data_IF_942429506000
#
_entry.id   IF_942429506000
#
_cell.length_a   1.000
_cell.length_b   1.000
_cell.length_c   1.000
_cell.angle_alpha   90.00
_cell.angle_beta   90.00
_cell.angle_gamma   90.00
#
_symmetry.space_group_name_H-M   'P 1'
#
loop_
_entity.id
_entity.type
_entity.pdbx_description
1 polymer ?
#
# COMPACT_ATOMS: atom_id res chain seq x y z
N UNK A 1 -24.36 -16.06 -63.68
CA UNK A 1 -25.69 -15.04 -63.13
C UNK A 1 -25.16 -15.59 -61.71
N UNK A 2 -25.64 -14.29 -60.85
CA UNK A 2 -25.69 -14.30 -59.87
C UNK A 2 -24.47 -14.65 -58.47
N UNK A 3 -23.80 -13.64 -58.22
CA UNK A 3 -23.57 -12.76 -57.52
C UNK A 3 -24.16 -12.72 -56.11
N UNK A 4 -23.48 -13.42 -54.90
CA UNK A 4 -24.17 -12.93 -53.28
C UNK A 4 -23.13 -11.86 -52.57
N UNK A 5 -23.73 -11.03 -52.76
CA UNK A 5 -22.54 -10.20 -51.43
C UNK A 5 -22.76 -10.27 -50.18
N UNK A 6 -21.75 -9.69 -49.74
CA UNK A 6 -21.33 -9.98 -48.16
C UNK A 6 -22.04 -9.08 -47.34
N UNK A 7 -22.49 -8.91 -46.35
CA UNK A 7 -22.83 -7.95 -45.72
C UNK A 7 -21.67 -7.38 -44.74
N UNK A 8 -21.48 -5.84 -44.67
CA UNK A 8 -21.38 -4.72 -44.51
C UNK A 8 -20.69 -5.01 -42.84
N UNK A 9 -19.39 -4.76 -42.48
CA UNK A 9 -19.45 -4.80 -41.32
C UNK A 9 -19.87 -3.67 -40.31
N UNK A 10 -20.50 -3.54 -39.60
CA UNK A 10 -20.74 -2.57 -38.60
C UNK A 10 -19.96 -1.93 -37.97
N UNK A 11 -18.92 -0.85 -38.20
CA UNK A 11 -17.59 -0.60 -37.26
C UNK A 11 -18.68 0.19 -35.78
N UNK A 12 -18.25 0.07 -34.89
CA UNK A 12 -18.83 0.34 -33.51
C UNK A 12 -18.17 1.16 -33.26
N UNK A 13 -18.77 2.33 -33.25
CA UNK A 13 -17.79 3.63 -32.41
C UNK A 13 -17.84 3.42 -31.04
N UNK A 14 -17.05 3.77 -30.25
CA UNK A 14 -16.66 3.58 -29.25
C UNK A 14 -17.85 5.37 -28.71
N UNK A 15 -18.91 4.73 -27.49
CA UNK A 15 -19.64 5.65 -27.15
C UNK A 15 -18.63 6.84 -26.19
N UNK A 16 -18.24 7.83 -26.61
CA UNK A 16 -18.11 9.12 -26.15
C UNK A 16 -18.67 9.12 -24.82
N UNK A 17 -18.23 9.44 -23.84
CA UNK A 17 -18.20 9.57 -22.41
C UNK A 17 -18.57 10.99 -22.74
N UNK A 18 -19.72 11.77 -21.72
CA UNK A 18 -20.21 12.90 -21.78
C UNK A 18 -19.11 13.94 -20.86
N UNK A 19 -18.82 14.93 -20.98
CA UNK A 19 -17.98 15.97 -20.64
C UNK A 19 -18.46 16.04 -19.42
N UNK A 20 -17.55 15.51 -17.76
CA UNK A 20 -18.00 16.36 -16.80
C UNK A 20 -17.98 17.29 -16.72
N UNK A 21 -19.44 18.18 -16.11
CA UNK A 21 -19.28 19.35 -16.06
C UNK A 21 -18.39 19.49 -14.47
N UNK A 22 -17.63 20.83 -14.94
CA UNK A 22 -16.48 21.44 -13.84
C UNK A 22 -17.62 21.44 -12.44
N UNK A 23 -17.53 20.94 -11.89
CA UNK A 23 -18.13 20.87 -10.62
C UNK A 23 -17.17 22.07 -9.95
N UNK A 24 -17.41 23.33 -9.80
CA UNK A 24 -16.65 24.06 -8.52
C UNK A 24 -16.62 23.36 -7.27
N UNK A 25 -15.17 23.27 -6.77
CA UNK A 25 -14.50 22.87 -5.98
C UNK A 25 -15.22 23.73 -4.51
N UNK A 26 -16.20 22.69 -3.45
CA UNK A 26 -16.08 23.98 -2.05
C UNK A 26 -14.52 23.56 -1.59
N UNK A 27 -14.15 24.67 -1.39
CA UNK A 27 -12.52 24.70 -0.79
C UNK A 27 -13.10 24.03 0.62
N UNK A 28 -12.21 22.67 0.61
CA UNK A 28 -11.93 21.75 1.57
C UNK A 28 -10.92 22.54 2.61
N UNK A 29 -12.30 22.86 3.82
CA UNK A 29 -11.39 23.13 5.02
C UNK A 29 -10.94 22.19 5.12
N UNK A 30 -9.44 21.68 5.33
CA UNK A 30 -9.01 20.76 6.15
C UNK A 30 -8.84 21.40 7.80
N UNK A 31 -9.88 20.94 8.74
CA UNK A 31 -9.69 20.77 9.64
C UNK A 31 -8.71 20.33 10.36
N UNK A 32 -7.50 21.10 10.48
CA UNK A 32 -6.11 20.37 11.25
C UNK A 32 -6.13 19.44 12.52
N UNK A 33 -6.08 18.03 11.80
CA UNK A 33 -5.80 17.17 12.66
C UNK A 33 -5.11 17.40 14.04
N UNK A 34 -5.20 17.59 15.06
CA UNK A 34 -4.41 17.40 16.06
C UNK A 34 -3.83 16.61 16.10
N UNK A 35 -2.75 16.03 15.43
CA UNK A 35 -1.85 15.13 15.16
C UNK A 35 -0.89 15.04 16.97
N UNK A 36 -0.66 14.15 17.65
CA UNK A 36 0.06 13.58 18.92
C UNK A 36 0.53 14.94 19.85
N UNK A 37 -0.41 14.94 20.82
CA UNK A 37 0.24 16.03 21.93
C UNK A 37 1.56 15.19 22.54
N UNK A 38 2.39 16.34 23.01
CA UNK A 38 3.30 15.71 24.09
C UNK A 38 3.23 14.80 24.72
N UNK A 39 4.64 13.87 24.91
CA UNK A 39 4.32 12.15 25.44
C UNK A 39 3.85 12.84 26.79
N UNK A 40 2.53 12.31 27.60
CA UNK A 40 2.36 12.16 28.78
C UNK A 40 2.80 10.25 28.63
N UNK A 41 3.58 10.32 30.16
CA UNK A 41 4.67 9.46 30.31
C UNK A 41 3.78 8.01 30.02
N UNK A 42 4.69 7.19 29.25
CA UNK A 42 4.27 6.24 28.17
C UNK A 42 3.46 5.13 29.64
N UNK A 43 2.01 4.82 28.93
CA UNK A 43 1.25 3.73 29.51
C UNK A 43 2.08 2.62 29.86
N UNK A 44 1.88 1.88 30.97
CA UNK A 44 2.76 0.50 31.12
C UNK A 44 2.00 -0.54 30.07
N UNK A 45 3.43 -1.17 29.47
CA UNK A 45 3.33 -2.03 28.45
C UNK A 45 3.88 -2.36 27.50
N UNK A 46 4.54 -3.55 26.91
CA UNK A 46 5.41 -3.54 25.71
C UNK A 46 5.22 -2.45 24.57
N UNK A 47 6.59 -2.69 24.32
CA UNK A 47 6.73 -1.82 22.78
C UNK A 47 5.46 -2.39 21.45
N UNK A 48 4.99 -3.23 21.32
CA UNK A 48 3.95 -4.10 20.62
C UNK A 48 2.81 -3.36 21.20
N UNK A 49 2.41 -3.56 22.30
CA UNK A 49 0.89 -3.31 22.91
C UNK A 49 1.07 -1.57 22.91
N UNK A 50 2.05 -0.76 22.84
CA UNK A 50 1.73 0.21 22.92
C UNK A 50 1.65 1.01 21.16
N UNK A 51 2.26 0.10 20.27
CA UNK A 51 2.18 0.41 19.44
C UNK A 51 0.72 -0.12 18.58
N UNK A 52 0.47 -1.29 18.78
CA UNK A 52 -1.13 -1.80 18.70
C UNK A 52 -2.26 -0.77 19.20
N UNK A 53 -2.33 -0.16 20.31
CA UNK A 53 -2.91 0.31 20.51
C UNK A 53 -3.50 1.78 20.48
N UNK A 54 -1.91 2.51 19.23
CA UNK A 54 -1.96 3.48 18.37
C UNK A 54 -2.46 2.91 17.07
N UNK A 55 -2.38 2.00 16.83
CA UNK A 55 -2.85 1.39 15.21
C UNK A 55 -4.53 1.10 15.96
N UNK A 56 -4.83 0.93 16.83
CA UNK A 56 -6.20 0.82 17.11
C UNK A 56 -7.46 1.91 16.97
N UNK A 57 -6.48 3.27 17.66
CA UNK A 57 -6.98 4.32 18.20
C UNK A 57 -7.25 5.40 16.16
N UNK A 58 -6.21 5.11 15.72
CA UNK A 58 -5.90 5.45 14.40
C UNK A 58 -6.96 4.76 13.40
N UNK A 59 -7.29 3.51 13.47
CA UNK A 59 -8.32 2.67 12.59
C UNK A 59 -9.73 3.29 12.85
N UNK A 60 -10.05 3.75 14.65
CA UNK A 60 -11.22 3.80 14.77
C UNK A 60 -11.16 5.78 14.43
N UNK A 61 -10.25 6.34 14.24
CA UNK A 61 -10.26 8.06 13.63
C UNK A 61 -10.81 7.75 12.11
N UNK A 62 -9.78 6.76 11.43
CA UNK A 62 -10.26 6.41 9.91
C UNK A 62 -11.90 6.41 9.78
N UNK A 63 -12.23 5.47 10.57
CA UNK A 63 -13.37 5.05 10.55
C UNK A 63 -14.64 6.67 10.67
N UNK A 64 -14.43 6.80 11.65
CA UNK A 64 -15.07 8.55 12.02
C UNK A 64 -14.82 9.37 11.15
N UNK A 65 -13.62 9.57 10.69
CA UNK A 65 -13.23 10.53 9.50
C UNK A 65 -13.85 10.32 8.34
N UNK A 66 -13.97 9.04 7.77
CA UNK A 66 -14.46 8.13 7.16
C UNK A 66 -14.10 8.87 4.96
N UNK A 67 -12.60 9.13 4.94
CA UNK A 67 -12.25 9.82 4.20
C UNK A 67 -12.54 8.95 2.85
N UNK A 68 -12.87 8.21 3.04
CA UNK A 68 -13.69 7.25 1.65
C UNK A 68 -14.74 7.63 1.24
N UNK A 69 -15.72 8.21 2.21
CA UNK A 69 -17.12 8.90 1.58
C UNK A 69 -16.80 9.84 0.57
N UNK A 70 -15.45 10.65 0.47
CA UNK A 70 -15.44 11.65 -0.67
C UNK A 70 -14.87 11.32 -2.04
N UNK A 71 -15.23 9.73 -2.53
CA UNK A 71 -14.82 9.38 -3.23
C UNK A 71 -15.78 7.74 -3.42
N UNK A 72 -15.94 7.27 -4.45
CA UNK A 72 -16.77 6.51 -4.95
C UNK A 72 -16.17 4.98 -4.74
N UNK A 73 -16.77 4.05 -3.64
CA UNK A 73 -16.38 2.96 -3.05
C UNK A 73 -17.56 1.81 -3.08
N UNK A 74 -16.91 0.44 -3.72
CA UNK A 74 -17.99 -0.72 -3.36
C UNK A 74 -17.28 -1.61 -2.16
N UNK A 75 -17.29 -0.68 -1.14
CA UNK A 75 -16.60 -1.95 -0.06
C UNK A 75 -17.90 -2.03 0.74
N UNK A 76 -17.70 -3.40 1.47
CA UNK A 76 -18.23 -3.91 2.94
C UNK A 76 -17.75 -3.60 4.14
N UNK A 77 -16.19 -3.49 3.95
CA UNK A 77 -15.66 -3.81 5.41
C UNK A 77 -13.99 -2.64 5.10
N UNK A 78 -13.72 -2.06 6.03
CA UNK A 78 -12.74 -1.37 6.03
C UNK A 78 -11.67 -2.31 5.79
N UNK A 79 -10.81 -2.46 4.95
CA UNK A 79 -9.09 -3.09 5.21
C UNK A 79 -8.19 -2.01 5.76
N UNK A 80 -8.05 -2.02 7.16
CA UNK A 80 -6.86 -1.07 8.07
C UNK A 80 -5.83 -1.29 7.52
N UNK A 81 -5.77 -2.73 7.91
CA UNK A 81 -3.80 -3.57 8.09
C UNK A 81 -3.85 -4.56 8.84
N UNK A 82 -2.92 -5.77 8.43
CA UNK A 82 -2.84 -6.34 9.56
C UNK A 82 -1.20 -6.99 9.99
N UNK A 83 -0.68 -7.87 10.83
CA UNK A 83 0.43 -8.43 11.06
C UNK A 83 1.13 -7.41 12.19
N UNK A 84 2.64 -7.57 12.69
CA UNK A 84 3.55 -7.20 13.73
C UNK A 84 3.29 -6.02 13.81
N UNK A 85 2.43 -4.97 14.58
CA UNK A 85 2.39 -4.00 15.53
C UNK A 85 4.29 -3.32 15.55
N UNK A 86 5.00 -3.85 15.39
CA UNK A 86 6.81 -3.32 15.53
C UNK A 86 7.41 -4.10 14.56
N UNK A 87 6.99 -4.56 12.96
CA UNK A 87 7.17 -4.86 12.01
C UNK A 87 8.63 -4.79 11.35
N UNK A 88 9.71 -5.45 11.53
CA UNK A 88 10.82 -4.59 10.57
C UNK A 88 10.64 -3.96 9.17
N UNK A 89 10.18 -5.07 8.69
CA UNK A 89 8.94 -5.04 7.02
C UNK A 89 7.82 -5.04 6.62
N UNK A 90 7.71 -3.97 6.34
CA UNK A 90 6.13 -3.26 6.04
C UNK A 90 6.08 -3.80 4.30
N UNK A 91 4.78 -4.47 3.78
CA UNK A 91 4.47 -4.35 2.72
C UNK A 91 3.00 -3.80 2.25
N UNK A 92 3.34 -2.67 1.44
CA UNK A 92 2.24 -1.84 1.26
C UNK A 92 1.67 -2.12 -0.32
N UNK A 93 0.39 -1.90 -0.39
CA UNK A 93 -0.51 -2.32 -1.69
C UNK A 93 -1.11 -1.06 -2.19
N UNK A 94 -2.35 -1.16 -3.35
CA UNK A 94 -2.80 -0.32 -3.73
C UNK A 94 -4.02 -0.29 -3.04
N UNK A 95 -5.08 -1.05 -2.78
CA UNK A 95 -6.23 -1.07 -2.63
C UNK A 95 -6.66 -2.51 -2.21
N UNK A 96 -7.90 -2.24 -1.46
CA UNK A 96 -8.33 -4.04 -1.46
C UNK A 96 -9.03 -4.23 -2.39
N UNK A 97 -9.10 -6.12 -3.03
CA UNK A 97 -9.69 -6.30 -3.91
C UNK A 97 -11.05 -7.03 -3.21
N UNK A 98 -12.06 -7.89 -4.41
CA UNK A 98 -12.93 -8.35 -3.12
C UNK A 98 -13.11 -9.52 -2.36
N UNK A 99 -12.40 -10.22 -2.13
CA UNK A 99 -11.71 -10.98 -0.99
C UNK A 99 -11.04 -10.05 0.23
N UNK A 100 -10.63 -9.25 -0.02
CA UNK A 100 -10.11 -8.31 0.58
C UNK A 100 -11.10 -8.14 1.86
N UNK A 101 -11.99 -7.42 0.49
CA UNK A 101 -12.74 -6.81 1.45
C UNK A 101 -14.08 -6.96 1.94
N UNK A 102 -14.40 -8.79 1.40
CA UNK A 102 -15.03 -9.56 2.06
C UNK A 102 -14.59 -10.02 3.41
N UNK A 103 -13.76 -10.14 3.37
CA UNK A 103 -12.73 -10.95 4.58
C UNK A 103 -12.38 -9.66 5.99
N UNK A 104 -12.28 -8.21 5.66
CA UNK A 104 -11.81 -7.30 6.31
C UNK A 104 -10.39 -7.65 6.52
N UNK A 105 -9.64 -8.51 5.44
CA UNK A 105 -8.14 -8.54 5.66
C UNK A 105 -7.07 -8.07 4.47
N UNK A 106 -5.71 -7.11 4.69
CA UNK A 106 -5.32 -7.41 3.39
C UNK A 106 -5.12 -8.59 2.86
N UNK A 107 -4.52 -8.78 1.20
CA UNK A 107 -3.79 -9.46 0.57
C UNK A 107 -4.14 -11.06 1.06
N UNK A 108 -5.60 -11.35 0.97
CA UNK A 108 -5.93 -13.11 1.17
C UNK A 108 -7.18 -13.50 -0.18
N UNK A 109 -6.95 -12.93 -1.18
CA UNK A 109 -7.19 -13.37 -2.52
C UNK A 109 -5.86 -13.91 -3.09
N UNK A 110 -6.29 -14.13 -4.76
CA UNK A 110 -5.02 -14.67 -5.42
C UNK A 110 -3.83 -13.84 -5.45
N UNK A 111 -3.71 -12.49 -5.48
CA UNK A 111 -2.22 -11.71 -5.16
C UNK A 111 -1.97 -12.07 -3.66
N UNK A 112 -2.86 -12.14 -2.74
CA UNK A 112 -1.90 -12.19 -1.53
C UNK A 112 -1.79 -13.73 -1.03
N UNK A 113 -1.59 -14.65 -1.80
CA UNK A 113 -1.44 -16.11 -1.70
C UNK A 113 0.12 -16.03 -2.39
N UNK A 114 0.04 -15.20 -3.84
CA UNK A 114 1.30 -14.70 -4.60
C UNK A 114 2.30 -14.23 -3.30
N UNK A 115 1.86 -13.07 -2.55
CA UNK A 115 2.64 -12.37 -1.58
C UNK A 115 3.26 -13.82 -0.60
N UNK A 116 2.01 -14.57 0.11
CA UNK A 116 2.45 -15.02 1.20
C UNK A 116 3.63 -15.74 0.73
N UNK A 117 3.53 -16.81 -0.44
CA UNK A 117 4.75 -17.32 -1.00
C UNK A 117 6.08 -16.65 -1.14
N UNK A 118 6.08 -15.11 -1.68
CA UNK A 118 7.17 -14.53 -1.02
C UNK A 118 7.63 -14.10 0.24
N UNK A 119 6.85 -13.49 1.39
CA UNK A 119 6.85 -13.59 2.53
C UNK A 119 7.92 -14.80 3.21
N UNK A 120 7.52 -16.08 2.93
CA UNK A 120 8.07 -17.36 2.96
C UNK A 120 9.17 -17.45 2.39
N UNK A 121 9.20 -17.23 1.29
CA UNK A 121 10.67 -17.03 0.34
C UNK A 121 11.60 -16.28 0.95
N UNK A 122 11.23 -15.47 1.67
CA UNK A 122 12.19 -14.52 2.07
C UNK A 122 12.68 -15.37 3.83
N UNK A 123 12.17 -16.14 3.88
CA UNK A 123 12.28 -16.69 5.25
C UNK A 123 11.41 -16.04 6.86
N UNK A 124 10.39 -15.43 6.34
CA UNK A 124 9.52 -14.61 7.26
C UNK A 124 7.85 -15.64 7.26
N UNK A 125 7.18 -15.05 7.87
CA UNK A 125 5.77 -15.15 7.95
C UNK A 125 4.80 -13.89 8.18
N UNK A 126 3.63 -14.14 7.41
CA UNK A 126 2.79 -13.21 7.53
C UNK A 126 2.92 -12.07 9.34
N UNK A 127 2.60 -13.49 9.90
CA UNK A 127 2.79 -12.77 11.70
C UNK A 127 4.14 -11.53 11.98
N UNK A 128 4.99 -11.65 11.33
CA UNK A 128 6.63 -11.18 11.27
C UNK A 128 6.52 -10.24 10.42
N UNK A 129 5.59 -9.58 9.49
CA UNK A 129 5.28 -8.53 8.15
C UNK A 129 3.98 -7.81 9.11
N UNK A 130 4.01 -6.41 8.77
CA UNK A 130 2.95 -5.77 8.54
C UNK A 130 2.57 -5.31 6.85
N UNK A 131 1.00 -5.64 6.65
CA UNK A 131 0.48 -5.39 5.23
C UNK A 131 -0.36 -4.51 5.14
N UNK A 132 -0.39 -3.64 4.32
CA UNK A 132 -1.18 -2.81 4.56
C UNK A 132 -1.77 -2.04 3.18
N UNK A 133 -2.65 -1.29 2.71
CA UNK A 133 -3.20 -0.69 1.59
C UNK A 133 -2.86 1.02 1.61
N UNK A 134 -2.78 1.84 0.38
CA UNK A 134 -2.95 3.25 0.08
C UNK A 134 -4.43 3.38 0.80
N UNK A 135 -5.33 2.94 -0.19
CA UNK A 135 -6.80 2.76 0.08
C UNK A 135 -7.14 1.82 1.23
N UNK A 136 -8.10 1.90 2.08
CA UNK A 136 -8.25 1.35 2.99
C UNK A 136 -9.80 0.26 2.84
N UNK A 137 -10.92 1.39 1.75
CA UNK A 137 -11.58 0.62 0.79
C UNK A 137 -11.53 0.21 -0.54
N UNK A 138 -12.31 -0.70 -0.56
CA UNK A 138 -12.21 -1.38 -2.17
C UNK A 138 -13.10 0.08 -3.28
N UNK A 139 -12.01 0.02 -4.07
CA UNK A 139 -12.61 0.82 -5.15
C UNK A 139 -13.74 0.17 -6.23
N UNK A 140 -14.47 1.03 -7.15
CA UNK A 140 -15.64 -0.33 -8.00
C UNK A 140 -14.89 -1.01 -8.62
N UNK A 141 -15.38 -2.21 -8.81
CA UNK A 141 -14.98 -3.21 -10.30
C UNK A 141 -12.96 -3.33 -10.12
N UNK A 142 -12.40 -3.09 -8.51
CA UNK A 142 -11.40 -3.23 -8.34
C UNK A 142 -10.41 -2.30 -9.01
N UNK A 143 -11.00 -0.92 -9.52
CA UNK A 143 -10.33 -0.43 -10.69
C UNK A 143 -8.68 0.70 -9.64
N UNK A 144 -8.02 0.63 -10.67
CA UNK A 144 -7.12 1.34 -9.91
C UNK A 144 -7.31 2.76 -9.10
N UNK A 145 -6.77 3.17 -8.10
CA UNK A 145 -6.75 4.48 -7.79
C UNK A 145 -6.66 5.79 -8.17
N UNK A 146 -7.35 6.70 -8.20
CA UNK A 146 -6.80 7.98 -8.61
C UNK A 146 -5.59 8.33 -7.56
N UNK A 147 -4.63 9.45 -8.68
CA UNK A 147 -4.13 10.20 -7.12
C UNK A 147 -4.63 11.10 -5.87
N UNK A 148 -6.32 11.50 -6.15
CA UNK A 148 -6.97 12.17 -5.53
C UNK A 148 -7.33 11.42 -4.47
N UNK A 149 -7.47 10.19 -4.45
CA UNK A 149 -8.40 9.42 -3.50
C UNK A 149 -7.05 8.91 -3.15
N UNK A 150 -6.06 8.43 -3.29
CA UNK A 150 -4.79 8.27 -2.89
C UNK A 150 -4.81 9.25 -1.59
N UNK A 151 -4.73 10.66 -2.28
CA UNK A 151 -4.02 11.92 -1.31
C UNK A 151 -5.09 11.87 -0.25
N UNK A 152 -6.05 11.05 0.40
CA UNK A 152 -7.29 11.84 0.94
C UNK A 152 -6.99 10.21 1.72
N UNK A 153 -6.04 9.27 1.23
CA UNK A 153 -5.83 8.10 2.37
C UNK A 153 -5.14 7.89 2.45
N UNK A 154 -3.71 8.55 2.20
CA UNK A 154 -2.58 8.76 2.74
C UNK A 154 -2.00 8.66 3.87
N UNK A 155 -2.78 9.90 4.40
CA UNK A 155 -2.41 10.42 5.99
C UNK A 155 -2.60 9.10 6.64
N UNK A 156 -3.39 8.26 6.79
CA UNK A 156 -3.37 7.08 7.57
C UNK A 156 -2.32 6.10 7.51
N UNK A 157 -1.97 6.07 6.47
CA UNK A 157 -1.17 5.42 5.99
C UNK A 157 0.48 6.21 6.46
N UNK A 158 0.61 7.15 6.14
CA UNK A 158 1.72 7.78 6.77
C UNK A 158 2.06 7.51 8.46
N UNK A 159 0.34 7.72 9.27
CA UNK A 159 0.84 7.46 10.67
C UNK A 159 1.03 6.09 10.82
N UNK A 160 0.21 4.96 9.88
CA UNK A 160 0.57 3.06 10.27
C UNK A 160 2.10 3.21 10.17
N UNK A 161 2.57 4.06 9.31
CA UNK A 161 4.32 4.10 9.40
C UNK A 161 5.10 4.17 10.09
N UNK A 162 3.97 5.34 10.59
CA UNK A 162 5.34 6.34 11.79
C UNK A 162 5.22 5.26 13.05
N UNK A 163 3.99 4.98 13.38
CA UNK A 163 3.88 3.87 14.71
C UNK A 163 4.65 2.78 14.78
N UNK A 164 4.60 2.09 13.46
CA UNK A 164 5.06 0.69 13.29
C UNK A 164 6.66 1.17 13.35
N UNK A 165 7.45 1.91 12.46
CA UNK A 165 8.63 2.24 12.48
C UNK A 165 9.54 0.87 12.15
N UNK A 166 9.05 0.55 10.59
CA UNK A 166 9.78 -0.71 9.98
C UNK A 166 11.49 -0.10 9.87
N UNK A 167 12.00 -0.80 9.39
CA UNK A 167 13.25 -1.08 8.84
C UNK A 167 13.70 -0.94 7.29
N UNK A 168 12.61 -1.28 6.72
CA UNK A 168 12.26 -0.89 5.49
C UNK A 168 11.09 -1.21 5.03
N UNK A 169 10.47 -0.57 3.94
CA UNK A 169 9.24 -0.58 3.33
C UNK A 169 9.16 -1.38 1.71
N UNK A 170 8.17 -2.27 1.56
CA UNK A 170 8.24 -2.71 0.24
C UNK A 170 7.08 -1.61 -0.34
N UNK A 171 6.65 -1.60 -1.43
CA UNK A 171 5.78 -0.86 -2.36
C UNK A 171 5.53 -2.00 -2.95
N UNK A 172 3.92 -2.72 -3.81
CA UNK A 172 3.95 -3.64 -4.15
C UNK A 172 2.53 -2.50 -5.48
N UNK A 173 3.27 -2.46 -6.28
CA UNK A 173 2.86 -1.41 -7.96
C UNK A 173 3.00 0.14 -7.81
N UNK A 174 2.51 0.59 -8.97
CA UNK A 174 2.71 1.61 -8.80
C UNK A 174 1.74 2.84 -8.00
N UNK A 175 0.74 2.48 -7.70
CA UNK A 175 -0.29 3.75 -7.06
C UNK A 175 0.30 3.83 -5.68
N UNK A 176 0.90 2.74 -5.21
CA UNK A 176 1.54 2.33 -3.42
C UNK A 176 3.00 3.16 -3.71
N UNK A 177 3.97 3.15 -4.78
CA UNK A 177 4.95 3.33 -4.93
C UNK A 177 4.99 5.36 -4.95
N UNK A 178 4.08 5.54 -5.79
CA UNK A 178 3.90 6.69 -6.19
C UNK A 178 3.16 7.81 -5.26
N UNK A 179 2.46 7.19 -4.80
CA UNK A 179 2.10 7.74 -3.17
C UNK A 179 3.17 7.82 -2.36
N UNK A 180 3.78 6.71 -1.58
CA UNK A 180 4.74 6.91 -1.13
C UNK A 180 6.00 7.84 -1.24
N UNK A 181 6.31 8.41 -2.42
CA UNK A 181 7.82 8.64 -2.79
C UNK A 181 6.98 9.87 -3.48
N UNK A 182 5.76 10.45 -3.60
CA UNK A 182 5.48 11.66 -4.22
C UNK A 182 5.52 11.59 -5.28
N UNK A 183 5.91 10.82 -6.32
CA UNK A 183 6.33 10.30 -7.86
C UNK A 183 5.86 10.47 -8.69
N UNK A 184 6.41 10.86 -9.88
CA UNK A 184 5.10 10.27 -11.09
C UNK A 184 6.15 9.44 -11.99
N UNK A 185 7.05 8.66 -11.64
CA UNK A 185 7.57 7.91 -12.60
C UNK A 185 7.19 6.49 -12.61
N UNK A 186 7.52 6.22 -13.86
CA UNK A 186 6.89 4.72 -14.12
C UNK A 186 7.59 4.07 -13.14
N UNK A 187 6.74 2.51 -12.98
CA UNK A 187 7.53 1.59 -12.17
C UNK A 187 8.58 0.93 -12.78
N UNK A 188 9.28 0.83 -14.42
CA UNK A 188 10.15 0.42 -14.54
C UNK A 188 11.41 1.13 -13.79
N UNK A 189 10.96 2.21 -13.72
CA UNK A 189 12.00 3.21 -13.45
C UNK A 189 12.30 3.53 -11.71
N UNK A 190 11.64 3.43 -11.16
CA UNK A 190 11.10 3.15 -9.49
C UNK A 190 11.54 1.96 -9.26
N UNK A 191 11.23 0.49 -9.73
CA UNK A 191 11.77 -1.01 -9.19
C UNK A 191 13.06 -1.14 -9.36
N UNK A 192 13.60 -1.90 -8.38
CA UNK A 192 14.74 -2.55 -8.69
C UNK A 192 16.44 -1.40 -7.96
N UNK A 193 16.16 -0.32 -7.50
CA UNK A 193 16.58 0.49 -6.77
C UNK A 193 16.15 0.58 -5.21
N UNK A 194 17.03 1.45 -4.23
CA UNK A 194 16.21 1.84 -3.02
C UNK A 194 15.89 3.20 -3.05
N UNK A 195 14.96 3.40 -2.48
CA UNK A 195 14.10 5.13 -2.28
C UNK A 195 14.21 5.50 -0.58
N UNK A 196 13.78 6.35 -0.28
CA UNK A 196 13.49 7.06 0.88
C UNK A 196 12.28 7.50 0.66
N UNK A 197 11.48 6.90 1.92
CA UNK A 197 10.00 7.50 2.28
C UNK A 197 10.06 8.24 3.62
N UNK A 198 10.10 9.57 3.38
CA UNK A 198 10.05 10.64 4.43
C UNK A 198 8.21 11.32 4.78
N UNK A 199 7.94 11.01 6.04
CA UNK A 199 6.70 11.59 5.79
C UNK A 199 6.25 13.29 5.73
N UNK A 200 5.16 13.97 5.31
CA UNK A 200 5.24 15.18 4.89
C UNK A 200 5.28 15.78 6.21
N UNK A 201 5.92 16.91 6.37
CA UNK A 201 6.28 18.07 7.40
C UNK A 201 4.69 18.18 7.90
N UNK A 202 3.65 18.32 7.58
CA UNK A 202 2.25 18.75 7.89
C UNK A 202 1.62 17.67 8.51
N UNK A 203 2.35 16.29 8.75
CA UNK A 203 1.86 15.36 10.19
C UNK A 203 2.12 15.73 11.42
N UNK A 204 3.27 16.82 11.31
CA UNK A 204 4.05 17.20 12.67
C UNK A 204 3.44 17.94 12.90
N UNK A 205 3.20 18.20 14.51
CA UNK A 205 2.34 18.82 14.88
C UNK A 205 3.90 20.26 15.64
N UNK A 206 4.04 21.85 15.35
CA UNK A 206 4.88 22.59 15.24
C UNK A 206 5.57 22.86 16.82
N UNK A 207 4.97 21.77 17.88
CA UNK A 207 5.75 22.11 19.42
C UNK A 207 6.10 21.69 19.99
N UNK A 208 6.68 20.32 19.77
CA UNK A 208 7.83 19.19 20.42
C UNK A 208 8.47 18.23 19.69
N UNK A 209 7.68 17.57 18.26
CA UNK A 209 8.20 16.52 17.82
C UNK A 209 8.93 16.57 16.72
N UNK A 210 9.40 17.75 16.42
CA UNK A 210 10.03 18.42 15.23
C UNK A 210 11.36 18.21 14.96
N UNK A 211 11.99 18.50 16.08
CA UNK A 211 13.30 17.91 16.12
C UNK A 211 13.49 16.46 15.89
N UNK A 212 12.95 15.53 16.60
CA UNK A 212 13.29 14.56 16.29
C UNK A 212 13.03 13.32 14.80
N UNK A 213 11.78 13.98 14.25
CA UNK A 213 11.29 13.37 13.32
C UNK A 213 11.58 13.74 12.35
N UNK A 214 11.72 15.21 11.96
CA UNK A 214 12.40 15.91 10.75
C UNK A 214 13.28 14.81 9.83
N UNK A 215 14.60 14.33 10.86
CA UNK A 215 15.25 13.25 9.64
C UNK A 215 14.83 12.25 9.69
N UNK A 216 14.23 11.90 10.14
CA UNK A 216 13.66 10.28 10.18
C UNK A 216 13.19 9.49 8.49
N UNK A 217 13.70 8.79 8.21
CA UNK A 217 13.13 7.99 6.65
C UNK A 217 12.99 6.95 7.04
N UNK A 218 12.53 5.98 5.78
CA UNK A 218 12.59 4.61 6.13
C UNK A 218 13.01 4.07 4.40
N UNK A 219 13.89 3.13 4.41
CA UNK A 219 14.47 2.57 3.40
C UNK A 219 12.91 2.18 2.71
N UNK A 220 12.89 2.65 1.08
CA UNK A 220 11.40 1.94 0.71
C UNK A 220 12.27 1.43 -0.41
N UNK A 221 11.46 -0.07 -1.24
CA UNK A 221 11.94 -0.70 -2.12
C UNK A 221 11.09 -0.60 -3.09
N UNK A 222 10.49 -0.36 -4.78
CA UNK A 222 9.48 -0.39 -5.20
C UNK A 222 9.52 -1.98 -6.02
N UNK A 223 8.23 -2.20 -6.01
CA UNK A 223 8.41 -4.02 -6.87
C UNK A 223 7.54 -3.73 -7.30
N UNK A 224 7.09 -4.87 -8.31
CA UNK A 224 5.84 -4.81 -9.14
C UNK A 224 4.56 -5.61 -8.37
N UNK A 225 3.09 -5.30 -8.59
CA UNK A 225 2.06 -5.86 -7.93
C UNK A 225 1.41 -6.87 -7.84
N UNK A 226 1.85 -7.94 -6.74
CA UNK A 226 1.65 -9.49 -7.31
C UNK A 226 0.32 -10.08 -8.50
N UNK A 227 -0.44 -8.84 -8.70
CA UNK A 227 -1.60 -9.08 -9.60
C UNK A 227 -1.19 -9.26 -11.08
N UNK A 228 -0.19 -7.81 -11.17
CA UNK A 228 0.78 -7.59 -12.01
C UNK A 228 1.72 -8.75 -12.87
N UNK A 229 2.35 -9.56 -11.52
CA UNK A 229 2.65 -10.43 -11.71
C UNK A 229 1.69 -11.58 -12.52
N UNK A 230 1.02 -11.98 -11.65
CA UNK A 230 0.16 -13.50 -11.86
C UNK A 230 -0.65 -13.04 -13.83
N UNK A 231 -1.11 -12.06 -13.70
CA UNK A 231 -1.43 -11.59 -15.07
C UNK A 231 -0.29 -12.03 -16.53
N UNK A 232 0.82 -11.35 -15.72
CA UNK A 232 1.99 -11.18 -16.75
C UNK A 232 2.79 -12.57 -16.08
N UNK A 233 2.73 -13.63 -16.21
CA UNK A 233 3.27 -14.93 -15.08
C UNK A 233 4.43 -15.44 -16.14
N UNK A 234 5.67 -14.69 -16.35
CA UNK A 234 6.99 -14.93 -17.22
C UNK A 234 7.89 -15.16 -15.97
N UNK A 235 8.99 -15.94 -16.79
CA UNK A 235 10.33 -16.01 -15.62
C UNK A 235 11.15 -15.19 -15.82
N UNK A 236 11.12 -14.15 -16.24
CA UNK A 236 11.43 -12.48 -16.21
C UNK A 236 10.87 -11.69 -15.20
N UNK A 237 9.53 -11.65 -15.29
CA UNK A 237 8.90 -10.76 -14.35
C UNK A 237 8.83 -11.48 -12.83
N UNK A 238 9.15 -12.93 -12.48
CA UNK A 238 9.31 -13.16 -11.14
C UNK A 238 10.88 -12.79 -11.12
N UNK A 239 11.96 -12.99 -11.71
CA UNK A 239 13.07 -12.87 -11.14
C UNK A 239 13.09 -11.27 -11.11
N UNK A 240 12.85 -10.67 -11.85
CA UNK A 240 12.63 -9.26 -10.99
C UNK A 240 12.20 -8.85 -10.15
N UNK A 241 11.03 -9.27 -9.40
CA UNK A 241 10.27 -8.93 -8.21
C UNK A 241 11.35 -9.71 -6.91
N UNK A 242 12.31 -11.18 -7.41
CA UNK A 242 12.79 -11.30 -6.75
C UNK A 242 14.20 -10.96 -6.49
N UNK A 243 14.46 -10.02 -7.58
CA UNK A 243 15.95 -9.21 -7.15
C UNK A 243 16.05 -8.16 -6.55
N UNK A 244 14.53 -7.60 -6.39
CA UNK A 244 13.80 -6.75 -5.75
C UNK A 244 14.15 -6.84 -4.22
N UNK A 245 13.35 -8.25 -3.63
CA UNK A 245 13.16 -8.53 -2.33
C UNK A 245 14.81 -9.51 -1.92
N UNK A 246 15.76 -9.68 -2.79
CA UNK A 246 16.91 -10.23 -2.23
C UNK A 246 17.54 -9.37 -1.97
N UNK A 247 17.64 -7.27 -2.21
CA UNK A 247 18.00 -6.72 -1.74
C UNK A 247 17.43 -5.94 -0.49
N UNK A 248 16.16 -6.30 -0.18
CA UNK A 248 15.40 -5.97 0.81
C UNK A 248 15.95 -6.96 2.24
N UNK A 249 16.03 -8.13 1.94
CA UNK A 249 16.50 -9.60 3.13
C UNK A 249 18.09 -9.13 2.82
N UNK A 250 19.28 -8.69 2.20
CA UNK A 250 19.97 -8.33 2.70
C UNK A 250 20.21 -7.22 3.61
N UNK A 251 19.47 -5.99 3.00
CA UNK A 251 19.64 -5.05 4.36
C UNK A 251 18.87 -5.05 5.80
N UNK A 252 17.52 -6.43 5.37
CA UNK A 252 17.46 -6.49 6.78
C UNK A 252 18.45 -7.80 7.73
N UNK A 253 19.13 -8.26 7.28
CA UNK A 253 20.31 -9.38 7.13
C UNK A 253 19.09 -10.52 7.76
N UNK A 254 18.19 -10.66 6.51
CA UNK A 254 17.90 -12.18 6.47
C UNK A 254 18.60 -13.16 5.86
N UNK A 255 18.26 -14.37 6.25
CA UNK A 255 18.67 -15.62 5.89
C UNK A 255 18.20 -15.95 4.90
N UNK A 256 19.00 -15.98 3.86
CA UNK A 256 18.08 -16.71 2.88
C UNK A 256 17.96 -18.19 2.75
N UNK A 257 16.78 -18.59 2.62
CA UNK A 257 16.64 -20.34 2.63
C UNK A 257 16.96 -20.95 1.34
N UNK A 258 17.71 -21.82 2.02
CA UNK A 258 18.05 -22.95 1.13
C UNK A 258 16.86 -23.24 0.06
N UNK A 259 17.53 -22.92 -1.49
CA UNK A 259 16.39 -22.89 -2.26
C UNK A 259 16.08 -24.45 -2.62
N UNK A 260 16.87 -25.39 -2.29
CA UNK A 260 16.97 -26.81 -2.33
C UNK A 260 16.27 -27.65 -1.06
N UNK A 261 16.70 -27.36 0.15
CA UNK A 261 16.00 -27.81 1.53
C UNK A 261 15.08 -27.06 2.05
N UNK A 262 14.53 -25.99 1.83
CA UNK A 262 14.06 -25.13 2.60
C UNK A 262 14.36 -24.99 3.85
N UNK A 263 15.69 -24.94 4.33
CA UNK A 263 15.88 -24.83 5.83
C UNK A 263 17.08 -23.52 5.40
N UNK A 264 16.74 -22.66 6.64
CA UNK A 264 17.50 -21.43 6.87
C UNK A 264 19.16 -22.00 6.93
N UNK A 265 20.10 -21.52 6.49
CA UNK A 265 21.98 -21.77 6.12
C UNK A 265 21.84 -21.25 7.45
N UNK A 266 22.62 -21.69 8.35
CA UNK A 266 23.20 -21.50 9.64
C UNK A 266 24.21 -19.96 9.25
#
# INVERSE_FOLDING_TARGET
>A
PAILAAPSEVESKPLARPPRAAAEQPAVVVQQTALIGAPARPPAGSAAERSQRLLDELRARYEREAPHKNFVTDHHNIVFGEGDPCARLMFVGEAPGAEEDRLGRPFVGRSGQLLDKMIVAMGLSRDRVYIANVLKTRPPDNATPTSDECALCAPYLYEQIMIIRPAAIVTLGLPASRTLLNSTESMTRLRGRWHEFRPPARLFDSSSAEGLMRDWSVPLMPTYHPAFVLRAYTAENRAKVWSDLLQVMERLELKVPDQKTGRLTE
#
